data_IF_200063951220
#
_entry.id   IF_200063951220
#
_cell.length_a   1.000
_cell.length_b   1.000
_cell.length_c   1.000
_cell.angle_alpha   90.00
_cell.angle_beta   90.00
_cell.angle_gamma   90.00
#
_symmetry.space_group_name_H-M   'P 1'
#
loop_
_entity.id
_entity.type
_entity.pdbx_description
1 polymer ?
#
# COMPACT_ATOMS: atom_id res chain seq x y z
N UNK A 1 12.18 30.52 3.54
CA UNK A 1 12.84 30.46 2.02
C UNK A 1 14.03 30.38 2.14
N UNK A 2 15.11 29.68 1.58
CA UNK A 2 16.37 29.45 1.70
C UNK A 2 16.67 28.85 0.36
N UNK A 3 17.75 29.90 -0.38
CA UNK A 3 18.85 29.29 -1.53
C UNK A 3 19.76 28.24 -0.66
N UNK A 4 19.09 27.04 -1.72
CA UNK A 4 20.81 25.88 -1.40
C UNK A 4 20.93 25.32 -2.95
N UNK A 5 22.48 25.17 -2.80
CA UNK A 5 23.04 24.86 -4.19
C UNK A 5 22.24 23.63 -4.60
N UNK A 6 22.49 23.36 -5.96
CA UNK A 6 21.82 22.43 -6.79
C UNK A 6 22.03 21.08 -6.25
N UNK A 7 23.32 20.68 -5.73
CA UNK A 7 24.23 19.42 -5.41
C UNK A 7 23.76 19.29 -3.92
N UNK A 8 23.35 20.57 -3.25
CA UNK A 8 22.51 20.11 -1.84
C UNK A 8 20.87 19.77 -1.80
N UNK A 9 20.48 20.05 -2.84
CA UNK A 9 18.97 19.79 -2.79
C UNK A 9 18.34 18.10 -3.09
N UNK A 10 17.64 18.12 -2.44
CA UNK A 10 16.49 16.50 -2.39
C UNK A 10 15.14 16.26 -3.15
N UNK A 11 14.73 15.21 -3.66
CA UNK A 11 13.62 15.17 -3.96
C UNK A 11 12.89 15.62 -3.22
N UNK A 12 11.26 15.96 -2.77
CA UNK A 12 10.40 16.22 -1.96
C UNK A 12 10.05 17.60 -1.54
N UNK A 13 11.41 18.73 -1.74
CA UNK A 13 11.50 20.11 -1.48
C UNK A 13 10.69 20.83 -2.21
N UNK A 14 10.27 21.61 -1.88
CA UNK A 14 9.59 22.62 -2.72
C UNK A 14 10.09 23.92 -3.24
N UNK A 15 10.27 24.13 -4.43
CA UNK A 15 10.42 25.50 -5.32
C UNK A 15 9.20 26.49 -4.43
N UNK A 16 10.21 27.55 -3.77
CA UNK A 16 9.71 29.08 -3.71
C UNK A 16 9.58 29.87 -4.47
N UNK A 17 10.46 29.55 -5.73
CA UNK A 17 9.96 30.76 -6.32
C UNK A 17 10.34 29.65 -8.37
N UNK A 18 9.50 30.20 -8.75
CA UNK A 18 9.89 29.73 -10.72
C UNK A 18 11.26 29.38 -10.91
N UNK A 19 11.68 28.36 -11.70
CA UNK A 19 12.87 28.33 -12.68
C UNK A 19 12.16 28.80 -13.91
N UNK A 20 13.12 29.77 -14.18
CA UNK A 20 13.31 30.10 -15.89
C UNK A 20 14.70 30.55 -16.11
N UNK A 21 14.44 29.65 -17.55
CA UNK A 21 16.00 30.14 -17.87
C UNK A 21 15.54 30.07 -19.44
N UNK A 22 16.86 30.83 -20.17
CA UNK A 22 16.57 31.85 -21.69
C UNK A 22 15.03 31.85 -22.15
N UNK A 23 14.27 32.38 -21.38
CA UNK A 23 12.71 32.75 -21.39
C UNK A 23 12.01 31.90 -21.76
N UNK A 24 12.19 30.72 -21.16
CA UNK A 24 10.95 29.75 -20.64
C UNK A 24 11.34 29.33 -19.37
N UNK A 25 10.26 28.90 -19.19
CA UNK A 25 9.58 28.67 -17.40
C UNK A 25 9.79 27.06 -17.68
N UNK A 26 11.01 26.45 -16.85
CA UNK A 26 11.42 25.06 -16.21
C UNK A 26 10.61 24.76 -15.86
N UNK A 27 9.97 25.17 -14.43
CA UNK A 27 9.33 24.87 -13.21
C UNK A 27 8.50 25.88 -12.55
N UNK A 28 7.21 25.50 -12.54
CA UNK A 28 6.59 26.74 -11.72
C UNK A 28 6.97 26.73 -10.12
N UNK A 29 6.66 27.83 -9.48
CA UNK A 29 6.55 28.21 -7.83
C UNK A 29 5.86 27.50 -7.51
N UNK A 30 6.16 26.71 -6.21
CA UNK A 30 5.76 25.91 -5.39
C UNK A 30 5.73 24.28 -6.16
N UNK A 31 6.37 24.32 -6.91
CA UNK A 31 6.67 23.05 -7.58
C UNK A 31 7.58 22.29 -6.84
N UNK A 32 6.65 20.14 -6.29
CA UNK A 32 7.78 19.69 -5.72
C UNK A 32 9.11 19.18 -6.43
N UNK A 33 10.03 19.12 -5.90
CA UNK A 33 10.95 18.45 -6.99
C UNK A 33 11.11 17.36 -7.00
N UNK A 34 11.59 16.27 -7.75
CA UNK A 34 11.40 15.28 -8.25
C UNK A 34 12.91 15.26 -8.80
N UNK A 35 13.56 13.83 -8.65
CA UNK A 35 15.27 12.90 -9.42
C UNK A 35 14.93 13.75 -10.68
N UNK A 36 14.06 13.68 -11.76
CA UNK A 36 13.93 14.07 -12.65
C UNK A 36 14.72 15.71 -12.92
N UNK A 37 13.97 16.10 -11.86
CA UNK A 37 13.86 17.73 -11.98
C UNK A 37 15.25 18.23 -11.91
N UNK A 38 15.60 18.00 -10.79
CA UNK A 38 16.91 17.55 -9.97
C UNK A 38 18.45 17.61 -11.29
N UNK A 39 17.95 16.35 -12.30
CA UNK A 39 19.13 15.90 -12.94
C UNK A 39 18.54 16.56 -14.11
N UNK A 40 17.54 17.28 -14.58
CA UNK A 40 17.57 18.46 -15.58
C UNK A 40 18.35 20.24 -15.25
N UNK A 41 18.12 20.49 -13.83
CA UNK A 41 18.42 21.32 -13.56
C UNK A 41 20.27 21.27 -13.75
N UNK A 42 20.64 20.25 -12.76
CA UNK A 42 22.22 20.16 -13.01
C UNK A 42 23.02 20.08 -14.09
N UNK A 43 21.98 19.21 -15.44
CA UNK A 43 22.58 19.39 -17.26
C UNK A 43 22.16 21.15 -17.31
N UNK A 44 21.15 21.62 -17.04
CA UNK A 44 21.43 23.59 -17.75
C UNK A 44 22.13 24.46 -16.78
N UNK A 45 22.77 24.09 -16.15
CA UNK A 45 23.64 24.60 -15.27
C UNK A 45 23.05 25.64 -14.27
N UNK A 46 21.82 25.26 -13.72
CA UNK A 46 21.46 26.01 -12.62
C UNK A 46 21.90 25.58 -11.43
N UNK A 47 22.74 26.50 -10.71
CA UNK A 47 23.71 26.33 -9.70
C UNK A 47 22.66 26.17 -8.15
N UNK A 48 21.52 27.03 -8.01
CA UNK A 48 21.42 26.98 -6.83
C UNK A 48 19.48 27.21 -7.12
N UNK A 49 18.50 26.71 -6.30
CA UNK A 49 17.32 27.01 -6.53
C UNK A 49 16.79 27.61 -4.94
N UNK A 50 15.98 28.40 -5.06
CA UNK A 50 15.25 28.84 -3.53
C UNK A 50 13.91 27.80 -3.49
N UNK A 51 14.30 27.42 -2.08
CA UNK A 51 13.05 26.10 -1.63
C UNK A 51 12.35 26.76 -0.01
N UNK A 52 11.17 26.53 -0.25
CA UNK A 52 10.47 26.55 1.18
C UNK A 52 11.12 25.86 2.14
N UNK A 53 11.89 26.15 2.67
CA UNK A 53 11.96 25.30 3.71
C UNK A 53 10.69 25.90 5.58
N UNK A 54 10.41 24.88 4.93
CA UNK A 54 9.29 24.44 6.81
C UNK A 54 10.90 23.97 7.59
N UNK A 55 10.55 25.31 8.64
CA UNK A 55 11.69 24.35 9.93
C UNK A 55 11.16 23.08 10.11
N UNK A 56 12.54 21.79 9.84
CA UNK A 56 11.82 20.65 10.02
C UNK A 56 11.71 20.75 11.56
N UNK A 57 10.87 20.24 12.24
CA UNK A 57 10.00 20.14 13.11
C UNK A 57 10.68 18.74 13.35
N UNK A 58 11.63 18.80 14.58
CA UNK A 58 11.96 17.71 14.66
C UNK A 58 10.91 16.96 16.33
N UNK A 59 11.29 15.81 16.36
CA UNK A 59 10.13 15.70 17.76
C UNK A 59 11.31 16.05 19.21
N UNK A 60 10.25 16.88 19.82
CA UNK A 60 11.55 16.92 21.74
C UNK A 60 11.54 15.63 22.26
N UNK A 61 12.48 15.35 23.21
CA UNK A 61 12.42 14.24 23.54
C UNK A 61 11.16 13.33 24.57
N UNK A 62 10.79 13.87 25.13
CA UNK A 62 9.53 13.57 25.79
C UNK A 62 8.69 12.93 24.95
N UNK A 63 8.38 13.74 23.75
CA UNK A 63 7.80 13.00 22.40
C UNK A 63 8.19 11.68 21.62
N UNK A 64 9.66 11.60 21.91
CA UNK A 64 10.58 10.72 21.49
C UNK A 64 10.50 9.43 22.92
N UNK A 65 10.45 9.46 23.53
CA UNK A 65 10.44 8.65 24.78
C UNK A 65 8.87 8.18 25.06
N UNK A 66 8.00 8.57 25.02
CA UNK A 66 6.59 8.16 24.65
C UNK A 66 6.17 7.30 23.62
N UNK A 67 6.64 7.75 22.44
CA UNK A 67 6.43 7.28 21.36
C UNK A 67 7.50 5.79 21.27
N UNK A 68 8.82 5.75 21.31
CA UNK A 68 9.30 4.49 21.59
C UNK A 68 8.74 3.75 22.65
N UNK A 69 8.19 3.62 23.71
CA UNK A 69 7.86 2.86 24.56
C UNK A 69 6.20 2.26 24.30
N UNK A 70 5.40 2.85 23.40
CA UNK A 70 4.47 2.46 22.37
C UNK A 70 4.94 1.83 21.05
N UNK A 71 5.96 2.00 20.58
CA UNK A 71 6.35 1.42 19.34
C UNK A 71 6.78 0.28 19.47
N UNK A 72 7.52 -0.19 20.26
CA UNK A 72 8.32 -1.63 20.95
C UNK A 72 7.66 -2.81 21.05
N UNK A 73 6.39 -2.54 21.28
CA UNK A 73 5.25 -3.48 21.54
C UNK A 73 5.36 -4.21 20.08
N UNK A 74 4.64 -3.22 19.07
CA UNK A 74 4.75 -3.96 17.51
C UNK A 74 5.57 -4.12 17.02
N UNK A 75 7.08 -4.32 17.40
CA UNK A 75 7.97 -5.25 16.47
C UNK A 75 9.05 -6.37 17.33
N UNK A 76 7.86 -6.73 18.60
CA UNK A 76 8.58 -7.75 19.32
C UNK A 76 8.82 -9.00 18.88
N UNK A 77 8.38 -9.38 17.52
CA UNK A 77 7.98 -10.66 16.84
C UNK A 77 9.22 -10.43 15.69
N UNK A 78 10.21 -9.24 15.66
CA UNK A 78 10.99 -9.42 14.62
C UNK A 78 12.28 -9.39 15.22
N UNK A 79 13.12 -9.83 13.35
CA UNK A 79 14.83 -10.00 14.36
C UNK A 79 15.35 -8.24 14.59
N UNK A 80 15.69 -8.08 15.44
CA UNK A 80 16.28 -6.69 16.34
C UNK A 80 17.20 -6.52 16.16
N UNK A 81 17.93 -7.51 15.29
CA UNK A 81 19.54 -7.27 14.89
C UNK A 81 19.99 -6.91 13.92
N UNK A 82 19.17 -7.11 12.77
CA UNK A 82 18.78 -6.33 11.15
C UNK A 82 18.85 -4.60 11.18
N UNK A 83 20.00 -4.67 10.34
CA UNK A 83 19.98 -3.06 10.14
C UNK A 83 18.62 -2.14 9.46
N UNK A 84 18.21 -2.71 9.20
CA UNK A 84 17.08 -2.69 8.04
C UNK A 84 15.97 -2.51 8.95
N UNK A 85 15.42 -3.46 9.98
CA UNK A 85 14.19 -3.54 11.40
C UNK A 85 14.77 -2.38 12.15
N UNK A 86 16.07 -2.36 12.28
CA UNK A 86 16.09 -1.12 13.41
C UNK A 86 15.55 0.71 12.44
N UNK A 87 16.57 0.46 11.66
CA UNK A 87 16.07 1.61 10.41
C UNK A 87 14.34 1.69 10.80
N UNK A 88 13.55 0.75 9.92
CA UNK A 88 12.16 0.29 10.68
C UNK A 88 11.62 0.93 11.23
N UNK A 89 12.17 0.40 12.45
CA UNK A 89 11.80 0.79 13.94
C UNK A 89 11.52 2.27 14.46
N UNK A 90 12.93 2.88 13.81
CA UNK A 90 13.33 4.59 13.89
C UNK A 90 12.58 5.21 13.32
N UNK A 91 11.98 4.89 12.40
CA UNK A 91 10.77 5.64 11.24
C UNK A 91 9.69 5.36 12.17
N UNK A 92 9.09 4.18 12.64
CA UNK A 92 8.19 4.29 13.21
C UNK A 92 7.81 5.24 14.24
N UNK A 93 9.12 5.24 14.87
CA UNK A 93 8.76 5.81 16.52
C UNK A 93 8.82 7.57 16.16
N UNK A 94 9.72 8.19 14.91
CA UNK A 94 9.84 9.39 14.49
C UNK A 94 8.55 9.51 14.44
N UNK A 95 8.08 9.27 13.14
CA UNK A 95 6.88 9.38 12.81
C UNK A 95 5.61 9.56 13.91
N UNK A 96 5.76 8.38 14.85
CA UNK A 96 4.84 8.31 16.11
C UNK A 96 5.11 9.82 17.03
N UNK A 97 6.28 10.08 17.43
CA UNK A 97 6.67 11.30 18.05
C UNK A 97 5.77 12.54 17.42
N UNK A 98 6.24 12.60 16.13
CA UNK A 98 5.88 13.68 15.16
C UNK A 98 4.33 14.01 15.45
N UNK A 99 3.51 12.77 15.04
CA UNK A 99 2.01 12.72 15.60
C UNK A 99 1.68 12.91 17.18
N UNK A 100 2.28 12.87 18.20
CA UNK A 100 2.50 13.15 20.00
C UNK A 100 2.29 14.39 19.50
N UNK A 101 2.93 15.53 19.04
CA UNK A 101 3.37 16.80 19.38
C UNK A 101 2.21 17.30 18.60
N UNK A 102 2.21 16.75 17.45
CA UNK A 102 0.55 17.65 16.99
C UNK A 102 -0.61 17.17 17.60
N UNK A 103 -1.08 16.52 18.45
CA UNK A 103 -1.93 16.96 19.76
C UNK A 103 -2.44 15.51 19.96
N UNK A 104 -2.10 14.65 18.90
CA UNK A 104 -2.32 12.82 18.65
C UNK A 104 -2.27 12.75 20.15
N UNK A 105 -3.06 11.47 20.76
CA UNK A 105 -3.18 10.80 21.97
C UNK A 105 -3.12 9.12 21.37
N UNK A 106 -2.37 8.60 22.42
CA UNK A 106 -1.78 7.19 22.02
C UNK A 106 -3.37 6.48 22.45
N UNK A 107 -3.92 5.45 22.08
CA UNK A 107 -5.09 4.84 22.13
C UNK A 107 -5.42 4.25 23.06
N UNK A 108 -6.12 4.14 24.34
CA UNK A 108 -6.48 3.17 25.32
C UNK A 108 -6.83 1.82 25.36
N UNK A 109 -6.48 0.78 25.98
CA UNK A 109 -7.32 -0.30 25.99
C UNK A 109 -8.53 -0.99 25.66
N UNK A 110 -8.90 0.48 26.10
CA UNK A 110 -10.38 0.26 26.14
C UNK A 110 -10.84 0.56 25.30
N UNK A 111 -9.99 1.66 24.06
CA UNK A 111 -10.60 1.68 22.74
C UNK A 111 -10.19 0.90 21.99
N UNK A 112 -9.20 0.03 21.94
CA UNK A 112 -9.01 -1.32 21.75
C UNK A 112 -9.63 -2.06 21.50
N UNK A 113 -10.33 -1.98 22.43
CA UNK A 113 -11.69 -3.36 22.77
C UNK A 113 -12.74 -3.60 22.07
N UNK A 114 -12.79 -4.24 20.94
CA UNK A 114 -14.49 -4.79 20.86
C UNK A 114 -15.88 -4.95 21.34
N UNK A 115 -16.66 -3.54 20.78
CA UNK A 115 -17.95 -3.63 20.89
C UNK A 115 -19.31 -4.52 20.31
N UNK A 116 -20.12 -4.61 20.51
CA UNK A 116 -21.27 -5.64 19.96
C UNK A 116 -21.12 -6.72 19.05
N UNK A 117 -20.64 -7.72 20.14
CA UNK A 117 -20.27 -8.81 19.59
C UNK A 117 -21.35 -9.96 19.74
N UNK A 118 -22.31 -9.87 20.19
CA UNK A 118 -23.98 -10.27 20.52
C UNK A 118 -24.51 -10.56 19.20
N UNK A 119 -24.28 -10.18 17.77
CA UNK A 119 -25.36 -10.28 17.06
C UNK A 119 -24.35 -10.89 16.05
N UNK A 120 -23.03 -11.35 16.29
CA UNK A 120 -22.13 -11.78 15.46
C UNK A 120 -22.64 -13.70 15.08
N UNK A 121 -22.33 -13.64 14.24
CA UNK A 121 -22.44 -14.99 13.84
C UNK A 121 -21.67 -15.63 12.43
N UNK A 122 -20.60 -16.63 13.08
CA UNK A 122 -19.82 -17.22 11.96
C UNK A 122 -20.64 -18.14 11.41
N UNK A 123 -20.20 -18.76 9.99
CA UNK A 123 -20.86 -19.92 9.20
C UNK A 123 -20.73 -20.84 9.45
N UNK A 124 -19.54 -20.94 10.34
CA UNK A 124 -19.16 -22.69 10.88
C UNK A 124 -18.41 -22.24 12.09
N UNK A 125 -18.04 -23.04 13.02
CA UNK A 125 -17.18 -23.13 14.38
C UNK A 125 -15.50 -23.74 13.54
N UNK A 126 -15.04 -23.54 14.30
CA UNK A 126 -13.39 -24.18 13.58
C UNK A 126 -14.00 -25.89 13.31
N UNK A 127 -13.23 -26.19 12.73
CA UNK A 127 -12.87 -27.75 11.98
C UNK A 127 -14.12 -27.93 11.44
N UNK A 128 -15.07 -27.27 11.27
CA UNK A 128 -16.36 -27.98 10.85
C UNK A 128 -16.44 -27.12 9.11
N UNK A 129 -16.22 -26.88 8.82
CA UNK A 129 -15.87 -25.72 7.15
C UNK A 129 -14.00 -25.77 6.70
N UNK A 130 -14.05 -25.29 5.68
CA UNK A 130 -13.23 -25.16 4.86
C UNK A 130 -12.88 -24.06 4.40
N UNK A 131 -11.32 -23.43 3.72
CA UNK A 131 -11.51 -22.40 3.02
C UNK A 131 -12.49 -22.11 1.90
N UNK A 132 -12.86 -23.37 1.36
CA UNK A 132 -13.78 -23.34 -0.01
C UNK A 132 -14.86 -22.70 0.63
N UNK A 133 -15.72 -23.24 1.38
CA UNK A 133 -16.96 -23.21 2.09
C UNK A 133 -17.55 -21.45 2.53
N UNK A 134 -16.11 -20.69 2.80
CA UNK A 134 -16.21 -19.52 3.30
C UNK A 134 -16.14 -18.62 1.58
N UNK A 135 -15.64 -18.95 0.77
CA UNK A 135 -15.22 -18.63 -0.04
C UNK A 135 -16.56 -18.55 -1.19
N UNK A 136 -17.60 -19.58 -1.15
CA UNK A 136 -18.57 -20.28 -1.68
C UNK A 136 -19.57 -19.44 -1.33
N UNK A 137 -19.63 -19.27 -0.28
CA UNK A 137 -20.40 -18.52 0.69
C UNK A 137 -20.76 -17.14 0.54
N UNK A 138 -19.54 -16.74 0.08
CA UNK A 138 -19.42 -14.88 -0.74
C UNK A 138 -19.58 -15.31 -2.16
N UNK A 139 -19.26 -16.01 -2.78
CA UNK A 139 -19.53 -15.73 -4.19
C UNK A 139 -20.90 -16.16 -4.54
N UNK A 140 -21.85 -16.92 -3.72
CA UNK A 140 -23.15 -16.65 -3.98
C UNK A 140 -24.01 -15.80 -3.77
N UNK A 141 -23.29 -14.83 -2.81
CA UNK A 141 -24.21 -13.30 -2.20
C UNK A 141 -23.78 -12.70 -3.11
N UNK A 142 -22.94 -12.29 -3.35
CA UNK A 142 -22.03 -10.72 -4.94
C UNK A 142 -21.37 -11.79 -5.96
N UNK A 143 -22.00 -11.56 -6.74
CA UNK A 143 -21.78 -11.26 -8.52
C UNK A 143 -20.62 -10.18 -8.62
N UNK A 144 -19.30 -10.73 -9.05
CA UNK A 144 -18.39 -9.73 -9.50
C UNK A 144 -19.12 -8.53 -10.94
N UNK A 145 -18.53 -7.32 -11.12
CA UNK A 145 -18.88 -6.95 -11.93
C UNK A 145 -18.60 -7.31 -12.90
N UNK A 146 -19.33 -7.13 -14.09
CA UNK A 146 -19.24 -7.19 -15.50
C UNK A 146 -18.01 -6.89 -16.55
N UNK A 147 -17.42 -5.02 -15.75
CA UNK A 147 -16.54 -4.85 -16.33
C UNK A 147 -15.30 -5.57 -15.95
N UNK A 148 -15.19 -6.41 -15.21
CA UNK A 148 -13.93 -6.79 -14.43
C UNK A 148 -13.25 -7.89 -15.82
N UNK A 149 -14.57 -8.97 -16.08
CA UNK A 149 -14.68 -10.10 -16.67
C UNK A 149 -14.23 -8.91 -18.33
N UNK A 150 -14.25 -7.93 -18.63
CA UNK A 150 -13.98 -7.89 -19.97
C UNK A 150 -12.65 -7.00 -19.40
N UNK A 151 -12.35 -6.45 -18.95
CA UNK A 151 -10.89 -5.60 -18.64
C UNK A 151 -9.86 -6.91 -18.23
N UNK A 152 -10.18 -8.22 -17.86
CA UNK A 152 -9.66 -9.46 -17.24
C UNK A 152 -9.36 -10.24 -19.07
N UNK A 153 -10.33 -10.34 -19.69
CA UNK A 153 -10.20 -10.82 -20.95
C UNK A 153 -8.94 -9.77 -22.29
N UNK A 154 -9.33 -8.44 -21.81
CA UNK A 154 -8.42 -7.68 -22.52
C UNK A 154 -6.89 -7.42 -21.99
N UNK A 155 -6.68 -7.60 -20.54
CA UNK A 155 -5.51 -8.19 -20.14
C UNK A 155 -5.07 -9.49 -20.91
N UNK A 156 -5.29 -10.75 -21.32
CA UNK A 156 -5.29 -11.64 -21.56
C UNK A 156 -4.42 -12.05 -23.18
N UNK A 157 -5.12 -11.24 -23.87
CA UNK A 157 -5.21 -10.98 -25.67
C UNK A 157 -4.15 -9.81 -25.67
N UNK A 158 -2.56 -10.60 -25.67
CA UNK A 158 -1.48 -9.98 -26.03
C UNK A 158 -1.30 -9.26 -27.44
N UNK A 159 -2.38 -9.44 -28.24
CA UNK A 159 -2.88 -8.40 -29.60
C UNK A 159 -3.68 -7.20 -29.47
N UNK A 160 -4.02 -7.31 -28.11
CA UNK A 160 -5.23 -5.94 -27.87
C UNK A 160 -4.28 -4.68 -28.49
N UNK A 161 -5.08 -3.82 -28.95
CA UNK A 161 -5.08 -2.47 -28.65
C UNK A 161 -5.06 -1.70 -27.90
N UNK A 162 -4.13 -0.71 -27.87
CA UNK A 162 -4.49 0.69 -26.89
C UNK A 162 -6.10 1.36 -27.02
N UNK A 163 -6.40 1.13 -28.42
CA UNK A 163 -7.43 1.75 -28.53
C UNK A 163 -8.85 0.83 -28.16
N UNK A 164 -8.87 -0.28 -27.74
CA UNK A 164 -9.68 -1.43 -27.30
C UNK A 164 -9.68 -1.28 -26.08
N UNK A 165 -8.19 -1.10 -25.01
CA UNK A 165 -8.63 -1.67 -23.91
C UNK A 165 -8.84 -0.14 -22.89
N UNK A 166 -8.82 0.93 -24.10
CA UNK A 166 -9.40 2.13 -23.46
C UNK A 166 -10.96 2.13 -23.67
N UNK A 167 -11.38 1.64 -25.04
CA UNK A 167 -12.77 1.47 -24.68
C UNK A 167 -13.42 0.15 -24.03
N UNK A 168 -13.09 -0.58 -23.56
CA UNK A 168 -13.29 -1.77 -22.42
C UNK A 168 -13.34 -0.72 -20.96
N UNK A 169 -11.97 -0.40 -20.47
CA UNK A 169 -11.84 0.91 -19.49
C UNK A 169 -13.42 1.68 -19.61
N UNK A 170 -13.24 2.42 -20.54
CA UNK A 170 -14.19 3.45 -20.96
C UNK A 170 -15.77 3.05 -20.76
N UNK A 171 -16.17 1.55 -20.78
CA UNK A 171 -17.46 1.66 -20.32
C UNK A 171 -17.87 1.52 -19.01
N UNK A 172 -17.33 1.58 -17.99
CA UNK A 172 -17.34 2.17 -16.70
C UNK A 172 -16.73 3.30 -16.26
N UNK A 173 -17.83 4.53 -16.20
CA UNK A 173 -17.56 6.02 -15.96
C UNK A 173 -16.88 6.10 -14.77
N UNK A 174 -17.17 5.29 -13.21
CA UNK A 174 -16.03 5.71 -12.31
C UNK A 174 -14.96 5.00 -12.25
N UNK A 175 -15.07 3.92 -13.15
CA UNK A 175 -13.32 3.27 -13.11
C UNK A 175 -12.73 4.20 -14.30
N UNK A 176 -12.95 4.41 -14.70
CA UNK A 176 -12.44 5.76 -16.10
C UNK A 176 -12.11 7.13 -15.06
N UNK A 177 -13.00 7.14 -14.72
CA UNK A 177 -12.50 8.30 -13.29
C UNK A 177 -11.69 8.31 -12.72
N UNK A 178 -11.54 7.32 -11.69
CA UNK A 178 -10.13 6.44 -10.70
C UNK A 178 -9.63 6.00 -11.34
N UNK A 179 -9.35 5.62 -12.50
CA UNK A 179 -7.99 5.48 -12.57
C UNK A 179 -7.46 6.55 -13.52
N UNK A 180 -8.48 7.54 -14.55
CA UNK A 180 -7.80 9.22 -14.76
C UNK A 180 -7.03 9.88 -13.65
N UNK A 181 -7.51 9.31 -12.20
CA UNK A 181 -7.27 10.62 -11.16
C UNK A 181 -5.84 9.72 -10.83
N UNK A 182 -5.82 8.61 -10.91
CA UNK A 182 -4.54 7.42 -10.11
C UNK A 182 -3.31 8.09 -11.28
N UNK A 183 -3.38 7.93 -12.38
CA UNK A 183 -2.46 8.18 -13.40
C UNK A 183 -1.96 9.68 -13.25
N UNK A 184 -2.77 10.87 -12.67
CA UNK A 184 -2.25 11.72 -12.21
C UNK A 184 -2.05 12.11 -11.27
N UNK A 185 -1.70 11.64 -10.04
CA UNK A 185 -1.56 11.70 -9.30
C UNK A 185 -0.14 11.57 -8.60
N UNK A 186 0.66 12.26 -7.70
CA UNK A 186 1.82 12.29 -7.34
C UNK A 186 2.80 10.75 -7.59
N UNK A 187 2.21 10.10 -7.44
CA UNK A 187 2.85 8.23 -8.35
C UNK A 187 3.41 8.24 -9.50
N UNK A 188 2.91 9.21 -10.25
CA UNK A 188 3.13 9.30 -11.72
C UNK A 188 3.66 10.09 -12.08
N UNK A 189 3.61 11.36 -11.31
CA UNK A 189 4.67 12.65 -11.58
C UNK A 189 4.64 13.26 -13.26
N UNK A 190 3.58 13.13 -13.75
CA UNK A 190 3.25 13.63 -15.16
C UNK A 190 3.61 15.06 -14.95
N UNK A 191 4.21 15.57 -16.06
CA UNK A 191 4.32 17.06 -16.16
C UNK A 191 3.05 17.63 -16.90
N UNK A 192 1.86 16.82 -17.15
CA UNK A 192 0.75 17.77 -18.00
C UNK A 192 -0.40 16.67 -17.38
N UNK A 193 -1.62 17.06 -16.95
CA UNK A 193 -2.42 16.51 -16.93
C UNK A 193 -2.97 15.17 -17.97
N UNK A 194 -3.44 14.54 -17.96
CA UNK A 194 -3.63 13.33 -18.74
C UNK A 194 -5.54 13.06 -18.97
N UNK A 195 -5.88 13.99 -19.58
CA UNK A 195 -7.38 13.93 -19.89
C UNK A 195 -7.63 12.06 -20.82
N UNK A 196 -7.55 11.35 -20.91
CA UNK A 196 -8.05 10.11 -21.41
C UNK A 196 -7.10 8.91 -21.07
N UNK A 197 -8.09 8.23 -21.46
CA UNK A 197 -8.05 6.35 -21.41
C UNK A 197 -6.72 5.94 -22.59
N UNK A 198 -6.99 6.56 -23.63
CA UNK A 198 -5.94 6.18 -24.90
C UNK A 198 -4.67 6.58 -24.23
N UNK A 199 -4.41 8.30 -24.17
CA UNK A 199 -3.31 8.72 -23.60
C UNK A 199 -2.96 8.14 -22.55
N UNK A 200 -3.20 8.01 -21.27
CA UNK A 200 -2.89 7.31 -19.94
C UNK A 200 -2.46 5.47 -20.73
N UNK A 201 -3.02 4.62 -21.66
CA UNK A 201 -2.52 3.50 -22.26
C UNK A 201 -1.12 3.69 -22.53
N UNK A 202 -0.96 5.12 -23.32
CA UNK A 202 0.15 4.93 -24.24
C UNK A 202 0.95 5.66 -23.20
N UNK A 203 1.60 5.80 -22.51
CA UNK A 203 2.23 6.39 -21.09
C UNK A 203 2.60 5.27 -20.24
N UNK A 204 1.62 4.82 -20.00
CA UNK A 204 1.87 3.45 -19.04
C UNK A 204 2.08 2.12 -19.66
N UNK A 205 1.30 1.63 -20.28
CA UNK A 205 1.21 0.64 -21.20
C UNK A 205 -0.43 0.08 -21.11
N UNK A 206 -0.73 -0.42 -22.12
CA UNK A 206 -2.06 -1.23 -22.05
C UNK A 206 -2.40 -2.38 -20.76
N UNK A 207 -1.16 -3.09 -20.71
CA UNK A 207 -1.43 -4.23 -19.63
C UNK A 207 -1.33 -3.69 -18.27
N UNK A 208 -0.67 -2.92 -18.03
CA UNK A 208 -0.48 -2.23 -16.64
C UNK A 208 -1.76 -1.62 -16.09
N UNK A 209 -2.22 -0.87 -17.29
CA UNK A 209 -3.41 -0.04 -16.67
C UNK A 209 -4.83 -1.02 -16.58
N UNK A 210 -5.20 -1.91 -17.27
CA UNK A 210 -5.76 -2.72 -17.16
C UNK A 210 -5.26 -3.50 -15.75
N UNK A 211 -4.24 -4.15 -15.53
CA UNK A 211 -3.97 -4.33 -13.64
C UNK A 211 -4.56 -3.39 -12.83
N UNK A 212 -4.37 -2.18 -13.15
CA UNK A 212 -5.02 -1.18 -12.05
C UNK A 212 -6.41 -1.18 -12.11
N UNK A 213 -7.00 -1.41 -13.41
CA UNK A 213 -8.34 -1.57 -13.35
C UNK A 213 -9.18 -2.66 -12.91
N UNK A 214 -8.03 -3.58 -12.94
CA UNK A 214 -8.27 -4.96 -11.96
C UNK A 214 -8.64 -5.01 -10.81
N UNK A 215 -7.49 -4.08 -10.26
CA UNK A 215 -7.34 -3.64 -8.25
C UNK A 215 -8.02 -3.09 -8.47
N UNK A 216 -9.35 -1.83 -8.96
CA UNK A 216 -9.89 -1.30 -9.06
C UNK A 216 -11.18 -1.74 -8.64
N UNK A 217 -11.37 -2.41 -9.45
CA UNK A 217 -12.95 -3.00 -9.90
C UNK A 217 -12.87 -3.96 -8.78
N UNK A 218 -11.97 -4.69 -8.29
CA UNK A 218 -11.73 -5.68 -7.24
C UNK A 218 -12.27 -4.82 -5.61
N UNK A 219 -11.49 -3.63 -5.20
CA UNK A 219 -12.02 -2.78 -4.21
C UNK A 219 -13.57 -2.16 -4.47
N UNK A 220 -14.25 -2.29 -5.76
CA UNK A 220 -15.03 -1.79 -5.98
C UNK A 220 -16.41 -2.84 -5.38
N UNK A 221 -15.96 -3.96 -5.58
CA UNK A 221 -16.91 -5.55 -4.99
C UNK A 221 -16.94 -5.30 -3.45
N UNK A 222 -16.14 -4.68 -2.65
CA UNK A 222 -15.59 -4.53 -1.15
C UNK A 222 -16.44 -3.57 -0.52
N UNK A 223 -17.32 -2.86 -1.16
CA UNK A 223 -17.93 -1.41 -0.69
C UNK A 223 -18.98 -1.81 -0.21
N UNK A 224 -19.31 -2.91 0.42
CA UNK A 224 -20.55 -2.74 1.41
C UNK A 224 -20.32 -3.91 2.27
N UNK A 225 -19.48 -3.34 3.01
CA UNK A 225 -18.92 -4.09 4.41
C UNK A 225 -19.72 -3.21 5.43
N UNK A 226 -20.38 -3.82 6.07
CA UNK A 226 -20.78 -2.99 7.26
C UNK A 226 -19.62 -2.50 8.36
N UNK A 227 -19.75 -1.55 8.69
CA UNK A 227 -19.04 -0.44 9.47
C UNK A 227 -18.42 -0.64 10.65
N UNK A 228 -19.66 -2.01 11.60
CA UNK A 228 -19.57 -2.36 12.88
C UNK A 228 -18.82 -3.41 12.85
N UNK A 229 -18.29 -4.08 11.66
CA UNK A 229 -17.27 -5.44 11.40
C UNK A 229 -15.60 -4.68 11.51
N UNK A 230 -15.31 -3.86 10.86
CA UNK A 230 -14.48 -3.09 10.41
C UNK A 230 -14.42 -1.50 9.94
N UNK A 231 -13.22 -0.69 10.53
CA UNK A 231 -12.77 0.45 9.80
C UNK A 231 -12.34 0.53 8.66
N UNK A 232 -13.53 0.17 7.50
CA UNK A 232 -12.94 0.66 5.85
C UNK A 232 -12.18 1.75 5.30
N UNK A 233 -12.34 2.71 6.24
CA UNK A 233 -11.15 3.41 5.75
C UNK A 233 -9.67 3.63 6.60
N UNK A 234 -9.53 3.28 7.54
CA UNK A 234 -8.00 2.47 8.38
C UNK A 234 -7.81 0.97 7.31
N UNK A 235 -8.57 0.27 6.75
CA UNK A 235 -8.41 -0.95 6.15
C UNK A 235 -7.79 -0.29 4.34
N UNK A 236 -8.69 0.52 4.07
CA UNK A 236 -8.03 1.21 2.65
C UNK A 236 -6.80 2.03 2.64
N UNK A 237 -6.52 2.70 3.96
CA UNK A 237 -5.67 3.03 3.91
C UNK A 237 -4.39 2.75 4.27
N UNK A 238 -4.35 1.26 4.71
CA UNK A 238 -3.35 0.11 4.95
C UNK A 238 -3.04 -0.18 3.65
N UNK A 239 -4.28 -0.48 2.97
CA UNK A 239 -3.78 -1.58 1.06
C UNK A 239 -3.39 -0.40 0.62
N UNK A 240 -3.81 1.06 0.31
CA UNK A 240 -3.10 2.09 0.07
C UNK A 240 -1.88 1.98 -0.09
N UNK A 241 -1.29 2.04 1.20
CA UNK A 241 -0.37 2.24 1.63
C UNK A 241 0.50 1.50 1.35
N UNK A 242 0.70 0.05 1.74
CA UNK A 242 1.33 -1.13 1.20
C UNK A 242 1.39 -1.10 -0.57
N UNK A 243 0.26 -0.54 -1.15
CA UNK A 243 0.43 -0.38 -2.78
C UNK A 243 1.46 0.14 -2.89
N UNK A 244 1.18 1.53 -2.48
CA UNK A 244 2.37 2.63 -3.01
C UNK A 244 4.28 2.45 -2.48
N UNK A 245 4.03 1.77 -1.17
CA UNK A 245 5.38 0.70 -1.09
C UNK A 245 5.78 -0.10 -1.63
N UNK A 246 5.01 -0.73 -2.42
CA UNK A 246 5.16 -2.00 -2.96
C UNK A 246 5.78 -1.01 -4.52
N UNK A 247 5.08 -0.47 -5.45
CA UNK A 247 5.68 -0.07 -6.47
C UNK A 247 6.76 0.80 -6.15
N UNK A 248 6.98 1.52 -5.00
CA UNK A 248 8.39 2.34 -5.14
C UNK A 248 9.43 1.37 -4.97
N UNK A 249 9.37 0.11 -4.22
CA UNK A 249 10.18 -0.80 -4.19
C UNK A 249 10.64 -1.51 -5.87
N UNK A 250 9.85 -2.15 -6.21
CA UNK A 250 9.68 -2.01 -7.69
C UNK A 250 10.31 -1.57 -8.27
N UNK A 251 10.07 -0.03 -8.16
CA UNK A 251 10.88 0.67 -9.04
C UNK A 251 12.35 0.85 -9.58
N UNK A 252 12.69 0.39 -7.70
CA UNK A 252 14.55 -0.22 -7.86
C UNK A 252 15.07 -0.99 -8.26
N UNK A 253 13.77 -2.23 -8.35
CA UNK A 253 14.22 -3.41 -8.30
C UNK A 253 14.24 -4.55 -10.10
N UNK A 254 14.92 -4.71 -10.43
CA UNK A 254 14.96 -5.22 -11.76
C UNK A 254 14.18 -6.24 -11.85
N UNK A 255 13.71 -5.69 -13.40
CA UNK A 255 12.81 -7.14 -13.97
C UNK A 255 11.08 -7.20 -12.76
N UNK A 256 10.98 -5.94 -12.47
CA UNK A 256 9.81 -6.47 -11.60
C UNK A 256 8.49 -5.31 -12.08
N UNK A 257 7.46 -5.47 -12.51
CA UNK A 257 6.41 -4.22 -12.94
C UNK A 257 5.81 -3.42 -11.74
N UNK A 258 6.03 -2.17 -12.03
CA UNK A 258 5.75 -1.53 -10.71
C UNK A 258 3.93 -1.51 -10.27
N UNK A 259 3.16 -1.56 -11.88
CA UNK A 259 1.99 -1.44 -11.29
C UNK A 259 0.78 -2.80 -10.89
N UNK A 260 1.84 -3.77 -11.14
CA UNK A 260 1.91 -5.43 -11.16
C UNK A 260 1.49 -5.14 -9.19
N UNK A 261 3.02 -4.50 -8.89
CA UNK A 261 3.12 -4.91 -7.68
C UNK A 261 2.36 -3.80 -6.58
N UNK A 262 2.03 -2.32 -7.07
CA UNK A 262 0.97 -1.61 -6.58
C UNK A 262 -0.28 -2.28 -6.34
N UNK A 263 -1.10 -2.88 -7.83
CA UNK A 263 -2.43 -3.91 -7.78
C UNK A 263 -2.21 -4.70 -6.31
N UNK A 264 -1.08 -5.80 -6.35
CA UNK A 264 -0.87 -6.57 -5.10
C UNK A 264 -0.89 -6.22 -3.99
N UNK A 265 0.16 -5.06 -3.69
CA UNK A 265 -0.23 -4.31 -2.25
C UNK A 265 -1.23 -3.59 -2.01
N UNK A 266 -2.13 -2.92 -2.93
CA UNK A 266 -3.60 -2.70 -3.15
C UNK A 266 -4.75 -4.01 -2.45
N UNK A 267 -4.77 -5.26 -3.14
CA UNK A 267 -5.21 -6.23 -2.70
C UNK A 267 -4.94 -7.38 -1.71
N UNK A 268 -3.26 -7.33 -1.49
CA UNK A 268 -2.85 -8.17 -0.22
C UNK A 268 -3.92 -8.85 0.82
N UNK A 269 -4.42 -8.14 1.42
CA UNK A 269 -5.33 -8.08 2.48
C UNK A 269 -7.03 -8.11 2.54
N UNK A 270 -7.38 -8.60 1.62
CA UNK A 270 -8.72 -8.35 1.16
C UNK A 270 -9.68 -9.93 1.30
N UNK A 271 -8.45 -10.83 1.56
CA UNK A 271 -9.07 -11.89 2.58
C UNK A 271 -9.68 -12.08 3.40
N UNK A 272 -9.22 -10.93 4.78
CA UNK A 272 -9.65 -10.18 5.80
C UNK A 272 -11.33 -9.96 5.61
N UNK A 273 -11.42 -9.36 4.36
CA UNK A 273 -12.64 -8.71 4.44
C UNK A 273 -13.85 -9.69 4.15
N UNK A 274 -13.51 -10.99 3.35
CA UNK A 274 -14.45 -12.31 3.49
C UNK A 274 -14.37 -12.98 4.90
N UNK A 275 -13.13 -12.77 5.73
CA UNK A 275 -13.02 -13.71 6.59
C UNK A 275 -14.44 -12.44 8.33
N UNK A 276 -14.12 -10.98 7.84
CA UNK A 276 -15.18 -10.24 8.46
C UNK A 276 -16.75 -10.78 7.58
N UNK A 277 -16.81 -10.92 6.63
CA UNK A 277 -18.17 -11.32 6.25
C UNK A 277 -18.71 -12.37 6.75
N UNK A 278 -18.04 -13.26 6.85
CA UNK A 278 -18.40 -15.26 7.03
C UNK A 278 -17.60 -15.68 8.03
N UNK A 279 -16.85 -15.05 8.91
CA UNK A 279 -15.87 -15.96 10.14
C UNK A 279 -16.23 -14.42 11.21
N UNK A 280 -16.84 -13.73 11.49
CA UNK A 280 -17.20 -12.47 12.08
C UNK A 280 -16.70 -12.64 13.71
N UNK A 281 -16.80 -14.01 14.52
CA UNK A 281 -16.62 -13.96 15.49
C UNK A 281 -15.34 -14.71 15.75
N UNK A 282 -14.93 -15.24 14.24
CA UNK A 282 -13.49 -16.00 14.69
C UNK A 282 -12.47 -15.16 14.53
N UNK A 283 -13.09 -14.13 13.10
CA UNK A 283 -12.27 -12.64 12.82
C UNK A 283 -11.46 -12.09 13.70
N UNK A 284 -12.56 -11.52 15.19
CA UNK A 284 -12.24 -10.77 16.09
C UNK A 284 -11.62 -11.20 17.20
N UNK A 285 -11.87 -12.79 17.38
CA UNK A 285 -10.95 -13.83 18.06
C UNK A 285 -9.45 -13.61 17.60
N UNK A 286 -9.27 -14.11 16.54
CA UNK A 286 -8.07 -13.70 16.11
C UNK A 286 -7.45 -12.28 16.04
N UNK A 287 -8.29 -11.41 15.76
CA UNK A 287 -7.44 -9.80 16.27
C UNK A 287 -7.62 -9.96 17.77
N UNK A 288 -7.92 -10.51 18.59
CA UNK A 288 -7.66 -10.25 19.76
C UNK A 288 -6.48 -11.08 20.32
N UNK A 289 -6.88 -12.01 19.70
CA UNK A 289 -5.61 -13.09 20.20
C UNK A 289 -4.57 -12.70 20.29
N UNK A 290 -4.06 -12.56 18.42
CA UNK A 290 -3.04 -11.64 18.08
C UNK A 290 -2.57 -10.40 19.19
N UNK A 291 -3.32 -9.46 19.81
CA UNK A 291 -2.80 -8.65 20.08
C UNK A 291 -2.50 -8.92 21.77
N UNK A 292 -3.33 -9.86 22.33
CA UNK A 292 -2.71 -10.28 23.90
C UNK A 292 -1.26 -11.13 23.39
N UNK A 293 -1.15 -12.28 22.64
CA UNK A 293 0.26 -12.81 22.66
C UNK A 293 0.73 -12.10 21.73
N UNK A 294 1.12 -10.87 21.40
CA UNK A 294 2.22 -9.84 20.63
C UNK A 294 2.55 -11.14 19.45
N UNK A 295 1.63 -11.76 18.43
CA UNK A 295 2.23 -12.31 17.60
C UNK A 295 1.52 -11.78 16.39
N UNK A 296 1.69 -11.95 14.65
CA UNK A 296 1.36 -11.63 13.72
C UNK A 296 -0.09 -12.35 13.36
N UNK A 297 -0.58 -11.30 13.02
CA UNK A 297 -2.30 -11.82 12.92
C UNK A 297 -2.39 -12.99 12.02
N UNK A 298 -1.95 -13.17 11.16
CA UNK A 298 -2.05 -14.76 10.22
C UNK A 298 -1.63 -15.64 11.16
N UNK A 299 -0.67 -15.84 12.03
CA UNK A 299 -0.12 -16.67 13.20
C UNK A 299 -1.71 -17.11 13.79
N UNK A 300 -2.09 -16.16 14.43
CA UNK A 300 -3.24 -15.67 15.14
C UNK A 300 -4.55 -16.24 14.49
N UNK A 301 -4.47 -16.31 13.04
CA UNK A 301 -5.39 -16.63 12.47
C UNK A 301 -5.64 -18.23 11.95
N UNK A 302 -4.53 -19.00 11.81
CA UNK A 302 -4.18 -20.00 11.34
C UNK A 302 -4.37 -20.59 13.03
N UNK A 303 -3.99 -20.35 14.28
CA UNK A 303 -4.54 -20.92 15.50
C UNK A 303 -6.01 -20.59 16.11
N UNK A 304 -6.43 -20.20 15.41
CA UNK A 304 -7.96 -19.66 15.80
C UNK A 304 -8.97 -20.41 15.04
N UNK A 305 -8.85 -20.23 13.76
CA UNK A 305 -9.52 -20.69 12.71
C UNK A 305 -8.96 -22.20 11.35
N UNK A 306 -7.69 -22.30 11.67
CA UNK A 306 -7.22 -23.07 11.62
C UNK A 306 -6.91 -23.10 9.44
N UNK A 307 -7.18 -21.46 9.35
CA UNK A 307 -6.47 -20.89 7.97
C UNK A 307 -6.73 -19.24 8.44
N UNK A 308 -5.69 -18.86 7.29
CA UNK A 308 -5.77 -17.58 7.29
C UNK A 308 -6.15 -17.16 5.83
N UNK A 309 -6.04 -15.29 6.18
CA UNK A 309 -6.34 -14.41 4.62
C UNK A 309 -6.00 -14.83 3.44
N UNK A 310 -4.69 -15.04 3.54
CA UNK A 310 -4.01 -15.41 1.97
C UNK A 310 -4.37 -16.98 1.82
N UNK A 311 -5.16 -17.55 2.69
CA UNK A 311 -5.83 -18.59 1.53
C UNK A 311 -7.17 -18.65 1.32
N UNK A 312 -7.66 -17.65 2.26
CA UNK A 312 -8.87 -17.40 1.28
C UNK A 312 -8.73 -16.19 0.36
N UNK A 313 -7.90 -15.64 0.18
CA UNK A 313 -7.62 -14.66 -0.91
C UNK A 313 -6.98 -15.37 -2.06
N UNK A 314 -6.15 -16.70 -2.24
CA UNK A 314 -5.76 -17.17 -2.98
C UNK A 314 -6.83 -18.19 -3.78
N UNK A 315 -7.78 -19.03 -3.07
CA UNK A 315 -9.01 -19.75 -3.21
C UNK A 315 -10.22 -18.75 -3.80
N UNK A 316 -10.12 -17.28 -3.32
CA UNK A 316 -11.31 -16.23 -4.14
C UNK A 316 -10.70 -15.80 -5.26
N UNK A 317 -9.27 -15.80 -5.56
CA UNK A 317 -8.73 -15.48 -6.77
C UNK A 317 -8.98 -16.39 -7.94
N UNK A 318 -8.11 -17.25 -7.52
CA UNK A 318 -8.81 -18.57 -8.48
C UNK A 318 -10.40 -19.26 -9.33
N UNK A 319 -11.23 -19.04 -7.91
CA UNK A 319 -12.21 -18.65 -8.03
C UNK A 319 -13.22 -17.47 -9.70
N UNK A 320 -12.36 -16.62 -9.31
CA UNK A 320 -12.31 -15.16 -9.76
C UNK A 320 -11.68 -15.25 -11.11
N UNK A 321 -10.95 -16.44 -11.56
CA UNK A 321 -9.92 -16.66 -12.49
C UNK A 321 -9.18 -14.92 -12.69
N UNK A 322 -8.53 -14.62 -11.63
CA UNK A 322 -7.64 -13.40 -11.57
C UNK A 322 -6.17 -14.19 -12.30
N UNK A 323 -5.97 -13.08 -12.33
CA UNK A 323 -4.18 -13.37 -13.50
C UNK A 323 -3.39 -13.96 -12.13
N UNK A 324 -2.85 -15.07 -12.41
CA UNK A 324 -2.08 -16.55 -11.52
C UNK A 324 -0.86 -15.61 -11.14
N UNK A 325 -0.07 -14.79 -11.98
CA UNK A 325 0.82 -14.13 -11.38
C UNK A 325 0.24 -13.03 -9.95
N UNK A 326 -0.23 -12.04 -10.07
CA UNK A 326 -1.26 -11.85 -9.31
C UNK A 326 -1.67 -12.51 -7.58
N UNK A 327 -2.05 -13.83 -8.12
CA UNK A 327 -2.74 -14.97 -6.97
C UNK A 327 -1.43 -15.20 -6.42
N UNK A 328 -0.74 -15.67 -6.82
CA UNK A 328 0.02 -16.30 -6.67
C UNK A 328 1.07 -15.16 -5.59
N UNK A 329 1.30 -13.87 -5.91
CA UNK A 329 2.28 -12.84 -5.13
C UNK A 329 1.42 -12.85 -3.68
N UNK A 330 0.07 -12.35 -3.87
CA UNK A 330 -0.90 -11.83 -2.95
C UNK A 330 -0.85 -12.86 -2.15
N UNK A 331 -1.04 -14.16 -2.29
CA UNK A 331 -1.30 -15.37 -1.42
C UNK A 331 0.33 -15.94 -0.66
N UNK A 332 1.41 -15.69 -1.34
CA UNK A 332 2.37 -15.95 -0.86
C UNK A 332 3.35 -14.92 0.03
N UNK A 333 2.54 -13.73 0.50
CA UNK A 333 3.37 -12.24 0.72
C UNK A 333 3.80 -12.48 2.80
N UNK A 334 3.30 -13.66 3.46
CA UNK A 334 4.02 -13.63 4.51
C UNK A 334 4.89 -15.09 4.24
N UNK A 335 5.32 -15.72 2.77
CA UNK A 335 6.22 -16.50 2.90
C UNK A 335 6.67 -16.82 1.63
N UNK A 336 7.16 -15.55 0.66
CA UNK A 336 7.66 -15.32 -0.17
C UNK A 336 8.77 -16.03 -0.65
N UNK A 337 9.98 -16.74 0.43
CA UNK A 337 10.82 -17.70 -0.23
C UNK A 337 9.70 -19.43 -0.30
N UNK A 338 8.60 -19.29 -0.46
CA UNK A 338 8.11 -20.54 -0.64
C UNK A 338 7.37 -20.75 -2.18
N UNK A 339 7.08 -19.33 -2.62
CA UNK A 339 6.78 -19.27 -3.97
C UNK A 339 7.60 -19.13 -4.96
N UNK A 340 7.29 -19.34 -6.57
CA UNK A 340 7.90 -19.21 -7.83
C UNK A 340 8.86 -17.75 -8.08
N UNK A 341 7.06 -16.77 -7.51
CA UNK A 341 7.66 -15.16 -7.47
C UNK A 341 8.10 -14.66 -6.41
N UNK A 342 9.09 -15.35 -5.71
CA UNK A 342 9.57 -14.95 -4.38
C UNK A 342 10.02 -13.48 -4.14
N UNK A 343 10.94 -12.97 -5.39
CA UNK A 343 10.61 -11.47 -5.61
C UNK A 343 9.76 -10.61 -5.21
N UNK A 344 8.71 -11.06 -6.33
CA UNK A 344 7.72 -10.00 -5.70
C UNK A 344 6.94 -9.86 -4.78
N UNK A 345 6.89 -11.38 -4.52
CA UNK A 345 5.97 -11.51 -2.84
C UNK A 345 7.07 -11.24 -1.80
N UNK A 346 8.14 -11.28 -2.10
CA UNK A 346 8.87 -10.40 -1.16
C UNK A 346 9.08 -8.86 -0.63
N UNK A 347 8.91 -8.24 -2.09
CA UNK A 347 8.60 -6.74 -2.12
C UNK A 347 7.52 -6.38 -1.06
N UNK A 348 6.30 -7.41 -1.77
CA UNK A 348 5.07 -7.37 -0.74
C UNK A 348 5.18 -7.56 0.44
N UNK A 349 5.78 -8.15 0.84
CA UNK A 349 6.10 -8.06 2.65
C UNK A 349 7.10 -7.16 3.20
N UNK A 350 7.83 -6.58 2.47
CA UNK A 350 8.73 -5.41 3.00
C UNK A 350 7.73 -4.53 3.07
N UNK A 351 7.12 -4.10 1.92
CA UNK A 351 6.00 -3.31 1.70
C UNK A 351 4.75 -3.03 2.79
N UNK A 352 4.42 -4.19 3.08
CA UNK A 352 3.13 -4.51 4.40
C UNK A 352 4.24 -3.94 6.00
N UNK A 353 5.52 -4.93 5.92
CA UNK A 353 5.89 -4.30 6.87
C UNK A 353 5.73 -3.06 6.89
N UNK A 354 6.52 -2.05 5.67
CA UNK A 354 6.63 -0.78 6.00
C UNK A 354 5.30 0.06 6.40
N UNK A 355 4.13 -0.66 5.60
CA UNK A 355 2.83 0.29 6.05
C UNK A 355 2.28 -0.10 7.36
N UNK A 356 2.58 -1.19 8.05
CA UNK A 356 2.36 -1.50 9.03
C UNK A 356 3.21 -0.51 9.82
N UNK A 357 4.44 -0.09 10.02
CA UNK A 357 5.40 0.67 10.26
C UNK A 357 4.86 2.45 10.48
N UNK A 358 5.07 2.64 9.52
CA UNK A 358 4.10 4.03 9.09
C UNK A 358 2.96 3.90 10.29
N UNK A 359 1.94 3.16 9.54
CA UNK A 359 0.44 2.74 10.77
C UNK A 359 0.38 2.97 12.01
N UNK A 360 1.58 2.44 12.81
CA UNK A 360 1.61 2.73 14.29
C UNK A 360 1.13 4.49 14.92
N UNK A 361 1.39 5.29 13.96
CA UNK A 361 1.64 6.46 13.91
C UNK A 361 0.17 6.81 14.26
N UNK A 362 -0.49 6.12 13.46
CA UNK A 362 -2.42 6.29 13.62
C UNK A 362 -2.66 4.91 14.46
N UNK A 363 -2.37 4.61 14.98
CA UNK A 363 -2.96 3.81 16.27
C UNK A 363 -2.59 2.27 16.00
N UNK A 364 -1.76 1.79 15.14
CA UNK A 364 -0.85 0.40 15.26
C UNK A 364 -1.82 -0.63 15.30
N UNK A 365 -2.37 -1.52 14.33
CA UNK A 365 -3.14 -2.43 14.22
C UNK A 365 -2.35 -4.25 15.14
N UNK A 366 -1.31 -4.46 14.53
CA UNK A 366 -0.67 -5.77 15.05
C UNK A 366 0.66 -5.68 14.96
N UNK A 367 1.48 -6.81 15.43
CA UNK A 367 3.00 -6.62 15.40
C UNK A 367 2.91 -6.93 14.19
N UNK A 368 4.38 -6.46 13.29
CA UNK A 368 5.09 -7.07 12.54
C UNK A 368 5.19 -8.40 12.17
N UNK A 369 4.83 -8.83 10.67
CA UNK A 369 5.22 -10.65 10.14
C UNK A 369 6.71 -10.46 10.70
N UNK A 370 7.56 -9.67 10.17
CA UNK A 370 8.67 -9.34 9.90
C UNK A 370 9.28 -10.10 8.18
N UNK A 371 10.03 -9.63 8.87
CA UNK A 371 11.19 -10.04 6.49
C UNK A 371 11.66 -11.71 6.81
N UNK A 372 11.22 -12.57 5.84
CA UNK A 372 11.91 -13.97 5.68
C UNK A 372 13.49 -13.81 5.70
N UNK A 373 14.20 -14.46 6.17
CA UNK A 373 15.54 -14.68 5.79
C UNK A 373 16.63 -15.10 4.19
N UNK A 374 16.64 -14.31 3.86
CA UNK A 374 17.17 -14.42 2.30
C UNK A 374 16.86 -13.09 1.58
N UNK A 375 15.78 -12.34 1.91
CA UNK A 375 15.17 -11.05 0.98
C UNK A 375 15.51 -10.21 0.90
N UNK A 376 16.61 -10.01 2.17
CA UNK A 376 17.45 -8.46 2.36
C UNK A 376 18.63 -8.60 1.24
N UNK A 377 18.80 -9.56 0.96
CA UNK A 377 19.93 -10.20 0.35
C UNK A 377 19.37 -10.55 -1.70
N UNK A 378 17.85 -10.78 -1.93
CA UNK A 378 17.06 -10.74 -2.98
C UNK A 378 16.71 -9.66 -3.23
N UNK A 379 16.24 -9.07 -2.56
CA UNK A 379 16.42 -7.61 -3.01
C UNK A 379 17.11 -6.49 -3.16
N UNK A 380 18.32 -6.49 -2.17
CA UNK A 380 19.93 -5.26 -2.36
C UNK A 380 18.86 -4.34 -2.15
N UNK A 381 18.27 -4.06 -1.11
CA UNK A 381 18.26 -3.73 0.14
C UNK A 381 18.20 -2.94 1.02
N UNK A 382 18.96 -2.10 1.48
CA UNK A 382 19.83 -1.66 2.59
C UNK A 382 18.88 -0.26 3.55
N UNK A 383 19.67 -0.18 4.53
CA UNK A 383 19.01 0.39 5.57
C UNK A 383 18.79 1.88 4.67
N UNK A 384 20.17 2.76 4.02
CA UNK A 384 19.78 3.95 2.95
C UNK A 384 18.33 4.14 2.37
N UNK A 385 18.44 2.86 1.58
CA UNK A 385 17.37 2.62 0.55
C UNK A 385 15.70 2.68 1.00
N UNK A 386 15.94 2.38 2.65
CA UNK A 386 14.59 2.18 3.66
C UNK A 386 14.24 3.85 3.60
N UNK A 387 15.21 4.28 3.77
CA UNK A 387 14.86 5.78 4.16
C UNK A 387 14.53 6.45 3.19
N UNK A 388 15.16 6.36 1.43
CA UNK A 388 14.68 6.98 0.61
C UNK A 388 13.36 6.85 0.21
N UNK A 389 12.93 5.57 0.28
CA UNK A 389 11.65 4.82 0.06
C UNK A 389 10.18 5.16 1.10
N UNK A 390 10.51 5.50 2.16
CA UNK A 390 9.88 6.40 3.29
C UNK A 390 9.65 7.60 2.77
N UNK A 391 10.88 8.79 2.30
CA UNK A 391 10.45 9.97 1.96
C UNK A 391 9.74 10.12 0.66
N UNK A 392 10.15 9.39 -0.29
CA UNK A 392 9.25 9.22 -1.61
C UNK A 392 7.67 9.00 -1.50
N UNK A 393 7.36 7.78 -0.42
CA UNK A 393 6.03 7.48 0.37
C UNK A 393 5.36 8.80 0.98
N UNK A 394 6.05 9.53 1.68
CA UNK A 394 5.58 10.68 1.94
C UNK A 394 5.02 11.50 1.13
N UNK A 395 6.19 11.73 -0.11
CA UNK A 395 5.47 12.76 -1.08
C UNK A 395 4.57 12.24 -1.25
N UNK A 396 3.88 10.61 -1.77
CA UNK A 396 2.96 10.21 -2.85
C UNK A 396 1.49 9.89 -1.57
N UNK A 397 1.61 9.79 -0.90
CA UNK A 397 0.71 9.33 -0.01
C UNK A 397 -0.73 10.34 0.14
N UNK A 398 -0.08 11.64 0.34
CA UNK A 398 -1.21 12.69 1.06
C UNK A 398 -2.19 12.95 -0.06
N UNK A 399 -1.79 13.17 -1.68
CA UNK A 399 -2.82 13.26 -2.78
C UNK A 399 -3.46 11.97 -2.90
N UNK A 400 -3.06 10.72 -2.71
CA UNK A 400 -3.44 9.74 -3.41
C UNK A 400 -4.78 9.17 -2.49
N UNK A 401 -4.50 9.03 -0.85
CA UNK A 401 -5.98 8.77 -0.37
C UNK A 401 -7.15 9.69 -0.70
N UNK A 402 -7.21 11.12 -1.16
CA UNK A 402 -8.37 11.85 -1.23
C UNK A 402 -8.52 11.21 -2.48
N UNK A 403 -7.84 10.74 -3.26
CA UNK A 403 -8.39 10.16 -4.96
C UNK A 403 -9.17 9.43 -4.49
N UNK A 404 -8.61 7.88 -3.42
CA UNK A 404 -9.82 6.88 -4.25
C UNK A 404 -10.85 6.42 -3.26
N UNK A 405 -10.91 7.51 -2.01
CA UNK A 405 -11.49 7.80 -0.92
C UNK A 405 -12.97 8.79 -0.26
N UNK A 406 -12.18 9.62 -1.14
CA UNK A 406 -12.96 11.15 -0.92
C UNK A 406 -14.02 11.46 -1.85
#
# INVERSE_FOLDING_TARGET
MQSISIDDVTPGMVLATSIEQSGRMLLPKGSVLTDSNIAVFKRQGIESVEIITADKVEPDEESIDHAYAYVKDYFIFVDHSHPAMIQMFDIAVYKTAMKLMEGWRLPTLEERTVLGLDDMRDLFYRDEGSVEDVVDAELKLASFPDIFFKVKEAVSDEQTSAQHIAEVVGLDVGLSTQLLKLVNSPLYGFPSEISSLVRAVALIGGRELCTLALGLSTIGYFRDIPPELVDMHSFWLHSLTCGVFSKIIAEQVDGVIPEEMFTAGLLHDVGRLVLFKKMPCSAVQAMLYARENFIPLMEAEDMVLGFNHSQIAESMFEKWNFPANLTEIISSHHAPMNCTLNKEAGILQLADNLALSVGIADGGMYVLPGVDEGLWELLNIDEDRLSQIVADYDYQIKELFNTFFG
#
